data_IF_969890161565
#
_entry.id   IF_969890161565
#
_cell.length_a   1.000
_cell.length_b   1.000
_cell.length_c   1.000
_cell.angle_alpha   90.00
_cell.angle_beta   90.00
_cell.angle_gamma   90.00
#
_symmetry.space_group_name_H-M   'P 1'
#
loop_
_entity.id
_entity.type
_entity.pdbx_description
1 polymer ?
#
# COMPACT_ATOMS: atom_id res chain seq x y z
N UNK A 1 -12.37 -31.44 -21.42
CA UNK A 1 -10.99 -30.36 -21.76
C UNK A 1 -11.70 -28.74 -22.44
N UNK A 2 -12.26 -28.97 -23.69
CA UNK A 2 -12.52 -27.98 -24.25
C UNK A 2 -14.09 -26.93 -24.09
N UNK A 3 -14.92 -27.98 -23.20
CA UNK A 3 -16.28 -27.01 -22.15
C UNK A 3 -15.96 -26.54 -21.03
N UNK A 4 -14.51 -26.84 -20.59
CA UNK A 4 -14.79 -25.87 -19.28
C UNK A 4 -13.94 -24.44 -19.39
N UNK A 5 -13.02 -24.27 -20.87
CA UNK A 5 -12.33 -23.08 -21.19
C UNK A 5 -14.24 -22.20 -21.99
N UNK A 6 -14.80 -22.86 -22.39
CA UNK A 6 -15.87 -21.98 -23.07
C UNK A 6 -16.95 -21.27 -22.47
N UNK A 7 -16.60 -22.08 -20.72
CA UNK A 7 -17.96 -21.16 -19.52
C UNK A 7 -16.63 -20.21 -18.92
N UNK A 8 -15.15 -20.34 -19.09
CA UNK A 8 -14.60 -19.12 -18.51
C UNK A 8 -14.38 -18.43 -19.62
N UNK A 9 -14.87 -18.24 -20.65
CA UNK A 9 -14.60 -17.68 -21.49
C UNK A 9 -16.22 -16.41 -21.39
N UNK A 10 -17.21 -16.56 -20.63
CA UNK A 10 -18.30 -15.64 -20.32
C UNK A 10 -17.73 -15.04 -18.90
N UNK A 11 -17.02 -14.99 -18.25
CA UNK A 11 -16.34 -14.30 -16.97
C UNK A 11 -15.54 -13.44 -17.52
N UNK A 12 -16.21 -12.17 -18.35
CA UNK A 12 -15.06 -11.02 -18.83
C UNK A 12 -14.54 -10.53 -17.09
N UNK A 13 -13.76 -10.34 -16.94
CA UNK A 13 -12.76 -9.64 -15.73
C UNK A 13 -13.88 -7.96 -15.41
N UNK A 14 -14.26 -7.59 -16.65
CA UNK A 14 -14.93 -6.04 -16.10
C UNK A 14 -16.09 -6.13 -15.38
N UNK A 15 -16.86 -7.69 -15.73
CA UNK A 15 -17.58 -8.22 -14.98
C UNK A 15 -17.93 -8.41 -13.86
N UNK A 16 -16.79 -9.51 -13.77
CA UNK A 16 -16.46 -9.69 -12.34
C UNK A 16 -15.94 -8.43 -11.45
N UNK A 17 -15.20 -7.64 -11.96
CA UNK A 17 -15.30 -6.35 -10.91
C UNK A 17 -16.45 -5.21 -10.53
N UNK A 18 -17.53 -5.65 -11.60
CA UNK A 18 -18.83 -4.65 -11.11
C UNK A 18 -19.69 -5.88 -9.67
N UNK A 19 -19.09 -7.19 -10.14
CA UNK A 19 -20.13 -7.52 -9.01
C UNK A 19 -18.96 -7.72 -7.58
N UNK A 20 -17.39 -7.68 -8.04
CA UNK A 20 -16.83 -7.66 -6.45
C UNK A 20 -16.75 -6.14 -5.80
N UNK A 21 -16.99 -5.04 -6.61
CA UNK A 21 -17.62 -4.07 -5.97
C UNK A 21 -18.79 -3.88 -5.08
N UNK A 22 -19.81 -4.26 -5.33
CA UNK A 22 -20.42 -4.87 -4.35
C UNK A 22 -20.42 -5.11 -2.93
N UNK A 23 -19.18 -5.95 -2.55
CA UNK A 23 -18.90 -6.28 -1.22
C UNK A 23 -18.26 -4.67 -0.38
N UNK A 24 -17.91 -3.31 -1.60
CA UNK A 24 -17.33 -2.15 -0.90
C UNK A 24 -18.59 -1.30 -0.81
N UNK A 25 -19.62 -1.29 -1.76
CA UNK A 25 -20.69 -0.66 -1.41
C UNK A 25 -22.25 -0.76 -0.14
N UNK A 26 -21.86 -2.41 -0.57
CA UNK A 26 -23.07 -2.96 1.08
C UNK A 26 -21.98 -2.38 2.01
N UNK A 27 -21.03 -2.00 1.74
CA UNK A 27 -20.18 -2.03 3.40
C UNK A 27 -20.10 -0.58 3.54
N UNK A 28 -20.40 0.57 2.52
CA UNK A 28 -21.04 1.97 2.43
C UNK A 28 -22.15 1.95 3.30
N UNK A 29 -23.09 1.18 3.03
CA UNK A 29 -24.30 1.12 3.66
C UNK A 29 -24.37 0.96 4.88
N UNK A 30 -23.62 -0.08 5.27
CA UNK A 30 -23.33 -0.52 6.79
C UNK A 30 -23.00 0.55 7.46
N UNK A 31 -21.69 1.04 6.91
CA UNK A 31 -21.38 1.93 7.97
C UNK A 31 -22.61 3.25 8.51
N UNK A 32 -23.42 3.61 6.96
CA UNK A 32 -24.26 4.69 7.41
C UNK A 32 -25.28 4.14 7.98
N UNK A 33 -25.90 3.14 7.98
CA UNK A 33 -27.00 2.83 9.01
C UNK A 33 -26.33 2.39 10.11
N UNK A 34 -25.09 2.17 10.29
CA UNK A 34 -24.53 2.21 12.03
C UNK A 34 -23.93 3.46 11.96
N UNK A 35 -24.31 4.89 11.62
CA UNK A 35 -23.76 6.13 12.17
C UNK A 35 -25.19 6.86 12.92
N UNK A 36 -26.22 5.94 11.85
CA UNK A 36 -27.87 6.59 11.65
C UNK A 36 -28.28 5.92 13.18
N UNK A 37 -28.13 4.52 13.58
CA UNK A 37 -28.70 3.81 14.63
C UNK A 37 -27.86 4.28 15.22
N UNK A 38 -26.23 4.53 15.72
CA UNK A 38 -25.69 4.87 17.15
C UNK A 38 -25.44 3.68 17.63
N UNK A 39 -25.73 2.37 16.62
CA UNK A 39 -25.44 0.90 17.16
C UNK A 39 -25.02 0.07 15.93
N UNK A 40 -24.93 -1.01 16.04
CA UNK A 40 -24.51 -2.11 15.03
C UNK A 40 -26.07 -2.21 14.63
N UNK A 41 -26.15 -2.50 13.10
CA UNK A 41 -27.36 -2.80 12.76
C UNK A 41 -27.42 -4.17 12.66
N UNK A 42 -28.84 -4.75 12.44
CA UNK A 42 -29.49 -6.23 12.89
C UNK A 42 -28.98 -6.83 10.69
N UNK A 43 -28.92 -8.12 10.64
CA UNK A 43 -28.82 -8.28 9.33
C UNK A 43 -30.05 -8.23 8.64
N UNK A 44 -31.33 -8.01 9.18
CA UNK A 44 -32.36 -7.22 8.62
C UNK A 44 -32.51 -6.14 8.30
N UNK A 45 -31.67 -4.66 9.47
CA UNK A 45 -31.66 -3.70 9.11
C UNK A 45 -30.78 -3.09 7.82
N UNK A 46 -29.83 -3.87 8.31
CA UNK A 46 -28.82 -3.56 7.26
C UNK A 46 -29.54 -3.96 5.64
N UNK A 47 -30.15 -5.07 5.39
CA UNK A 47 -30.74 -5.39 4.73
C UNK A 47 -31.90 -4.48 3.77
N UNK A 48 -32.55 -3.68 5.13
CA UNK A 48 -33.83 -2.88 4.63
C UNK A 48 -32.50 -1.52 4.07
N UNK A 49 -32.03 -1.15 4.59
CA UNK A 49 -30.89 -0.16 4.61
C UNK A 49 -29.99 0.09 3.26
N UNK A 50 -30.49 -1.05 2.41
CA UNK A 50 -29.72 -1.15 0.83
C UNK A 50 -30.88 -1.64 -0.21
N UNK A 51 -32.33 -1.51 0.47
CA UNK A 51 -33.61 -2.21 -0.23
C UNK A 51 -33.79 -3.14 -0.12
N UNK A 52 -32.64 -4.48 0.42
CA UNK A 52 -32.76 -5.67 -0.35
C UNK A 52 -33.40 -6.69 1.00
N UNK A 53 -34.01 -7.77 0.79
CA UNK A 53 -33.94 -9.25 1.81
C UNK A 53 -32.71 -9.29 2.26
N UNK A 54 -33.15 -9.98 3.21
CA UNK A 54 -31.85 -10.64 4.21
C UNK A 54 -30.72 -11.48 3.28
N UNK A 55 -31.83 -12.83 2.63
CA UNK A 55 -31.12 -13.41 2.08
C UNK A 55 -30.73 -13.20 0.68
N UNK A 56 -30.90 -12.06 -0.43
CA UNK A 56 -30.38 -11.25 -1.40
C UNK A 56 -29.26 -10.52 -0.72
N UNK A 57 -29.02 -10.16 0.30
CA UNK A 57 -27.82 -9.53 0.74
C UNK A 57 -26.83 -10.20 1.14
N UNK A 58 -27.47 -11.45 1.62
CA UNK A 58 -26.21 -12.62 1.86
C UNK A 58 -25.85 -13.01 -0.02
N UNK A 59 -27.04 -13.27 -0.59
CA UNK A 59 -26.42 -13.64 -1.89
C UNK A 59 -25.00 -12.70 -2.59
N UNK A 60 -25.98 -11.66 -2.59
CA UNK A 60 -24.82 -10.43 -3.66
C UNK A 60 -23.34 -10.48 -2.48
N UNK A 61 -23.39 -10.63 -1.09
CA UNK A 61 -22.04 -10.32 -0.68
C UNK A 61 -21.12 -11.82 -0.86
N UNK A 62 -21.60 -12.58 -1.14
CA UNK A 62 -21.50 -14.39 -1.36
C UNK A 62 -20.63 -14.00 -2.67
N UNK A 63 -21.82 -13.72 -3.89
CA UNK A 63 -20.86 -13.38 -5.00
C UNK A 63 -19.86 -12.49 -5.23
N UNK A 64 -19.85 -11.59 -4.34
CA UNK A 64 -18.84 -10.49 -4.34
C UNK A 64 -17.98 -10.95 -4.21
N UNK A 65 -17.47 -11.15 -3.23
CA UNK A 65 -16.12 -12.22 -2.55
C UNK A 65 -15.61 -13.31 -3.45
N UNK A 66 -16.57 -14.18 -4.05
CA UNK A 66 -16.01 -15.14 -5.12
C UNK A 66 -16.16 -14.50 -6.05
N UNK A 67 -16.12 -13.17 -6.88
CA UNK A 67 -16.04 -12.58 -8.11
C UNK A 67 -14.35 -11.97 -7.12
N UNK A 68 -14.12 -11.65 -6.65
CA UNK A 68 -13.14 -10.84 -5.57
C UNK A 68 -12.12 -11.69 -5.47
N UNK A 69 -12.26 -13.34 -5.03
CA UNK A 69 -11.41 -14.47 -5.23
C UNK A 69 -10.68 -14.93 -6.87
N UNK A 70 -11.63 -14.45 -7.33
CA UNK A 70 -11.86 -15.56 -8.53
C UNK A 70 -10.88 -14.57 -9.14
N UNK A 71 -10.67 -13.26 -9.42
CA UNK A 71 -10.13 -11.49 -10.00
C UNK A 71 -8.68 -11.54 -9.34
N UNK A 72 -8.49 -12.10 -8.33
CA UNK A 72 -7.19 -12.02 -7.52
C UNK A 72 -6.38 -13.38 -7.68
N UNK A 73 -7.05 -14.63 -7.65
CA UNK A 73 -6.49 -16.04 -8.39
C UNK A 73 -6.22 -15.45 -9.99
N UNK A 74 -7.03 -15.29 -10.75
CA UNK A 74 -6.55 -15.10 -12.32
C UNK A 74 -5.20 -14.06 -12.81
N UNK A 75 -5.31 -13.34 -11.64
CA UNK A 75 -4.46 -11.98 -11.69
C UNK A 75 -3.15 -12.37 -11.36
N UNK A 76 -3.21 -13.26 -10.19
CA UNK A 76 -1.59 -13.88 -9.86
C UNK A 76 -0.66 -14.07 -10.62
N UNK A 77 -0.70 -14.62 -11.99
CA UNK A 77 0.53 -14.30 -13.04
C UNK A 77 1.24 -13.19 -13.07
N UNK A 78 0.21 -12.07 -13.26
CA UNK A 78 0.33 -10.78 -13.20
C UNK A 78 1.31 -10.32 -12.15
N UNK A 79 0.68 -10.37 -11.06
CA UNK A 79 1.43 -10.33 -9.54
C UNK A 79 2.54 -10.66 -9.48
N UNK A 80 2.58 -11.70 -9.25
CA UNK A 80 4.29 -11.92 -9.38
C UNK A 80 5.27 -12.25 -10.76
N UNK A 81 4.49 -11.72 -11.81
CA UNK A 81 5.37 -11.10 -12.88
C UNK A 81 6.17 -9.70 -12.59
N UNK A 82 5.72 -8.99 -11.80
CA UNK A 82 5.70 -8.01 -11.43
C UNK A 82 6.69 -7.88 -10.35
N UNK A 83 6.64 -8.64 -9.14
CA UNK A 83 7.06 -8.53 -8.05
C UNK A 83 8.50 -9.08 -8.31
N UNK A 84 8.76 -10.47 -9.17
CA UNK A 84 10.29 -10.55 -9.70
C UNK A 84 10.74 -9.40 -10.08
N UNK A 85 10.68 -8.54 -10.55
CA UNK A 85 11.06 -7.11 -11.46
C UNK A 85 11.40 -5.73 -9.94
N UNK A 86 10.47 -6.12 -9.17
CA UNK A 86 11.10 -5.07 -8.03
C UNK A 86 11.51 -5.29 -7.37
N UNK A 87 12.13 -6.77 -6.97
CA UNK A 87 12.55 -7.56 -6.28
C UNK A 87 14.16 -7.78 -6.35
N UNK A 88 14.21 -7.81 -7.85
CA UNK A 88 15.80 -7.47 -8.73
C UNK A 88 16.74 -6.77 -8.42
N UNK A 89 15.63 -5.63 -8.02
CA UNK A 89 16.10 -4.02 -8.13
C UNK A 89 16.25 -3.99 -6.55
N UNK A 90 15.59 -4.05 -5.89
CA UNK A 90 15.19 -3.70 -4.52
C UNK A 90 15.41 -4.50 -2.97
N UNK A 91 16.57 -5.99 -3.60
CA UNK A 91 16.64 -6.81 -2.43
C UNK A 91 15.45 -7.04 -1.07
N UNK A 92 14.24 -7.04 -1.57
CA UNK A 92 13.01 -7.12 -1.02
C UNK A 92 12.57 -8.69 -1.26
N UNK A 93 12.34 -9.33 -0.73
CA UNK A 93 11.93 -10.88 -1.29
C UNK A 93 10.58 -10.91 -1.69
N UNK A 94 10.41 -11.90 -2.72
CA UNK A 94 9.02 -11.60 -3.74
C UNK A 94 8.09 -12.15 -3.14
N UNK A 95 7.82 -13.19 -2.05
CA UNK A 95 6.82 -13.23 -1.72
C UNK A 95 6.31 -12.12 -0.98
N UNK A 96 7.35 -11.38 -0.19
CA UNK A 96 6.40 -10.46 0.42
C UNK A 96 5.91 -9.15 -0.33
N UNK A 97 6.37 -9.57 -1.70
CA UNK A 97 6.33 -7.98 -2.62
C UNK A 97 4.79 -8.62 -3.67
N UNK A 98 4.80 -10.05 -3.61
CA UNK A 98 3.63 -10.54 -4.14
C UNK A 98 2.18 -10.59 -3.34
N UNK A 99 2.49 -10.28 -1.95
CA UNK A 99 1.42 -10.01 -0.78
C UNK A 99 1.02 -8.47 -0.66
N UNK A 100 1.89 -7.39 -1.21
CA UNK A 100 1.63 -5.97 -1.36
C UNK A 100 1.04 -6.05 -2.41
N UNK A 101 1.62 -6.88 -3.75
CA UNK A 101 0.88 -7.11 -4.66
C UNK A 101 -0.21 -6.71 -5.02
N UNK A 102 -1.27 -8.06 -4.13
CA UNK A 102 -2.35 -8.46 -3.69
C UNK A 102 -3.27 -7.53 -3.15
N UNK A 103 -2.92 -6.66 -2.39
CA UNK A 103 -3.52 -5.50 -1.50
C UNK A 103 -3.64 -4.20 -2.31
N UNK A 104 -2.49 -4.46 -3.33
CA UNK A 104 -2.99 -3.48 -4.74
C UNK A 104 -3.74 -3.40 -5.93
N UNK A 105 -4.04 -5.09 -5.90
CA UNK A 105 -4.77 -5.58 -7.12
C UNK A 105 -6.42 -5.42 -6.35
N UNK A 106 -6.47 -5.86 -5.25
CA UNK A 106 -7.83 -5.75 -4.09
C UNK A 106 -8.26 -4.09 -4.30
N UNK A 107 -7.35 -3.11 -3.99
CA UNK A 107 -7.48 -1.72 -4.22
C UNK A 107 -7.94 -1.26 -5.65
N UNK A 108 -7.16 -2.16 -6.51
CA UNK A 108 -8.02 -2.04 -8.15
C UNK A 108 -8.92 -2.12 -8.31
N UNK A 109 -9.23 -3.23 -7.42
CA UNK A 109 -10.91 -3.95 -8.24
C UNK A 109 -11.58 -2.80 -7.41
N UNK A 110 -11.65 -2.33 -6.29
CA UNK A 110 -12.92 -1.31 -5.71
C UNK A 110 -12.78 -0.08 -6.69
N UNK A 111 -11.59 0.40 -7.37
CA UNK A 111 -11.57 1.54 -8.19
C UNK A 111 -11.91 1.03 -9.47
N UNK A 112 -12.07 0.30 -9.59
CA UNK A 112 -12.13 -0.21 -11.24
C UNK A 112 -13.19 0.49 -11.83
N UNK A 113 -13.14 1.37 -13.54
CA UNK A 113 -13.89 1.77 -14.27
C UNK A 113 -13.64 0.96 -15.22
N UNK A 114 -14.94 -0.13 -15.62
CA UNK A 114 -14.61 -0.69 -16.88
C UNK A 114 -14.99 0.31 -18.44
N UNK A 115 -15.60 1.16 -18.25
CA UNK A 115 -15.57 2.42 -19.66
C UNK A 115 -14.41 2.62 -19.93
N UNK A 116 -13.17 2.71 -19.07
CA UNK A 116 -11.91 3.87 -19.40
C UNK A 116 -10.76 3.00 -19.84
N UNK A 117 -10.58 1.88 -19.78
CA UNK A 117 -9.52 0.79 -20.11
C UNK A 117 -9.99 -0.37 -19.50
N UNK A 118 -9.00 -1.55 -20.47
CA UNK A 118 -8.62 -3.00 -19.83
C UNK A 118 -8.26 -3.11 -18.36
N UNK A 119 -8.86 -4.01 -17.76
CA UNK A 119 -8.71 -3.93 -15.77
C UNK A 119 -7.22 -4.57 -15.82
N UNK A 120 -6.65 -5.19 -16.39
CA UNK A 120 -4.48 -5.71 -16.11
C UNK A 120 -4.48 -4.76 -16.39
N UNK A 121 -4.57 -4.07 -17.44
CA UNK A 121 -3.95 -2.26 -17.68
C UNK A 121 -3.82 -1.36 -16.32
N UNK A 122 -4.96 -1.35 -15.55
CA UNK A 122 -5.36 -0.59 -14.55
C UNK A 122 -4.93 -0.79 -13.48
N UNK A 123 -5.12 -2.52 -13.03
CA UNK A 123 -4.32 -3.16 -11.91
C UNK A 123 -2.96 -2.96 -11.73
N UNK A 124 -2.39 -2.26 -13.06
CA UNK A 124 -0.76 -3.10 -13.07
C UNK A 124 -0.20 -1.67 -12.61
N UNK A 125 -1.05 -0.51 -12.20
CA UNK A 125 -0.37 0.95 -11.48
C UNK A 125 -1.00 0.38 -9.87
N UNK A 126 -1.72 -0.08 -9.69
CA UNK A 126 -2.43 -0.30 -8.31
C UNK A 126 -0.98 -1.46 -7.48
N UNK A 127 -0.73 -2.19 -8.46
CA UNK A 127 0.17 -3.16 -7.73
C UNK A 127 1.29 -2.68 -7.65
N UNK A 128 2.37 -2.04 -8.91
CA UNK A 128 3.26 -1.35 -8.50
C UNK A 128 3.32 -0.46 -7.77
N UNK A 129 2.11 0.12 -7.34
CA UNK A 129 2.15 1.43 -6.26
C UNK A 129 2.05 0.71 -4.71
N UNK A 130 1.73 -0.15 -4.55
CA UNK A 130 1.74 -1.41 -3.37
C UNK A 130 3.53 -1.98 -3.24
N UNK A 131 3.55 -2.48 -4.36
CA UNK A 131 5.03 -3.08 -3.98
C UNK A 131 6.19 -2.17 -3.81
N UNK A 132 6.09 -0.92 -4.74
CA UNK A 132 6.92 0.47 -4.50
C UNK A 132 6.91 0.45 -2.70
N UNK A 133 5.27 0.77 -1.98
CA UNK A 133 5.46 1.16 -0.68
C UNK A 133 6.13 0.18 0.15
N UNK A 134 6.06 -0.92 -0.18
CA UNK A 134 7.02 -2.02 0.55
C UNK A 134 8.09 -1.53 0.40
N UNK A 135 8.76 -2.08 -0.56
CA UNK A 135 10.23 -1.81 -1.35
C UNK A 135 10.40 -0.58 -0.64
N UNK A 136 10.14 0.49 -0.07
CA UNK A 136 10.54 1.73 0.60
C UNK A 136 10.72 1.69 1.87
N UNK A 137 9.53 1.29 2.01
CA UNK A 137 9.26 0.75 3.79
C UNK A 137 10.64 -0.27 4.25
N UNK A 138 11.24 -1.18 3.95
CA UNK A 138 11.97 -2.28 3.98
C UNK A 138 13.01 -2.19 3.83
N UNK A 139 13.26 -1.15 3.15
CA UNK A 139 15.19 -0.65 3.31
C UNK A 139 15.56 -0.63 4.35
N UNK A 140 16.48 -1.68 4.60
CA UNK A 140 17.06 -2.23 6.01
C UNK A 140 16.26 -2.19 7.33
N UNK A 141 17.21 -2.31 8.57
CA UNK A 141 16.84 -2.61 9.49
C UNK A 141 15.79 -1.16 10.53
N UNK A 142 15.96 0.28 9.55
CA UNK A 142 14.90 1.10 9.85
C UNK A 142 14.35 1.77 9.21
N UNK A 143 12.95 1.75 9.45
CA UNK A 143 11.97 2.91 8.56
C UNK A 143 12.14 3.97 8.45
N UNK A 144 12.70 4.66 7.13
CA UNK A 144 12.94 6.31 7.32
C UNK A 144 12.05 6.86 6.44
N UNK A 145 11.74 8.07 7.18
CA UNK A 145 10.31 8.97 6.17
C UNK A 145 10.52 9.15 5.29
N UNK A 146 9.16 9.36 4.27
CA UNK A 146 9.02 9.25 2.95
C UNK A 146 10.16 10.71 2.47
N UNK A 147 9.58 11.30 2.52
CA UNK A 147 10.36 12.68 2.78
C UNK A 147 12.13 12.38 2.25
N UNK A 148 12.78 12.17 3.55
CA UNK A 148 13.84 11.66 3.00
C UNK A 148 14.61 10.63 2.28
N UNK A 149 13.41 9.65 2.10
CA UNK A 149 13.77 8.59 0.43
C UNK A 149 12.92 9.53 -0.69
N UNK A 150 12.33 10.53 -0.88
CA UNK A 150 11.90 11.21 -2.05
C UNK A 150 13.19 12.37 -2.12
N UNK A 151 13.71 13.09 -1.23
CA UNK A 151 15.12 13.62 -1.46
C UNK A 151 16.41 13.18 -1.68
N UNK A 152 16.88 11.56 -1.27
CA UNK A 152 17.74 11.34 -1.77
C UNK A 152 17.57 10.66 -3.41
N UNK A 153 16.26 10.52 -3.50
CA UNK A 153 16.00 9.69 -4.70
C UNK A 153 16.07 10.59 -5.95
N UNK A 154 15.71 11.95 -5.72
CA UNK A 154 15.84 13.20 -6.49
C UNK A 154 17.22 13.25 -6.87
N UNK A 155 17.55 13.56 -5.52
CA UNK A 155 19.18 14.11 -5.49
C UNK A 155 20.10 13.29 -6.67
N UNK A 156 20.05 11.70 -5.99
CA UNK A 156 20.79 10.85 -6.97
C UNK A 156 20.59 10.55 -8.48
N UNK A 157 19.60 11.27 -8.97
CA UNK A 157 19.09 11.68 -10.66
C UNK A 157 19.87 12.43 -10.95
N UNK A 158 19.78 13.90 -10.21
CA UNK A 158 20.78 14.45 -10.87
C UNK A 158 22.30 14.74 -10.60
N UNK A 159 22.53 13.92 -9.35
CA UNK A 159 23.89 14.00 -9.26
C UNK A 159 24.98 12.84 -10.49
N UNK A 160 23.62 12.04 -10.73
CA UNK A 160 24.17 10.69 -12.04
C UNK A 160 24.08 11.44 -13.29
N UNK A 161 23.33 12.73 -13.85
CA UNK A 161 23.33 13.12 -15.05
C UNK A 161 24.68 14.08 -15.01
N UNK A 162 25.57 13.79 -14.15
CA UNK A 162 26.88 14.65 -14.38
C UNK A 162 27.06 16.45 -14.24
N UNK A 163 25.98 16.94 -14.36
CA UNK A 163 26.29 18.53 -14.66
C UNK A 163 25.45 19.07 -13.45
N UNK A 164 25.54 18.72 -11.84
CA UNK A 164 25.00 19.52 -10.76
C UNK A 164 26.41 18.94 -9.54
N UNK A 165 26.41 20.57 -9.16
CA UNK A 165 27.24 20.20 -7.81
C UNK A 165 25.59 20.38 -6.76
N UNK A 166 26.84 19.28 -5.56
CA UNK A 166 25.86 19.25 -4.33
C UNK A 166 24.83 20.65 -3.76
N UNK A 167 25.04 21.84 -4.42
CA UNK A 167 24.61 23.12 -3.87
C UNK A 167 23.38 23.18 -5.30
N UNK A 168 23.47 22.89 -6.30
CA UNK A 168 22.70 22.77 -7.60
C UNK A 168 21.91 21.56 -7.12
N UNK A 169 21.96 20.83 -6.91
CA UNK A 169 20.81 19.47 -6.36
C UNK A 169 20.03 20.10 -5.49
N UNK A 170 20.39 20.10 -4.10
CA UNK A 170 19.61 20.97 -3.09
C UNK A 170 18.76 21.81 -3.51
N UNK A 171 19.10 23.25 -4.22
CA UNK A 171 18.69 24.17 -4.55
C UNK A 171 17.67 23.90 -5.55
N UNK A 172 17.73 22.86 -6.43
CA UNK A 172 16.40 22.61 -7.28
C UNK A 172 15.39 21.66 -6.44
N UNK A 173 15.82 20.60 -5.42
CA UNK A 173 15.08 20.22 -4.66
C UNK A 173 14.57 20.95 -3.63
N UNK A 174 14.92 22.10 -3.82
CA UNK A 174 13.97 22.86 -2.53
C UNK A 174 14.46 22.90 -1.36
N UNK A 175 15.76 22.56 -0.84
CA UNK A 175 16.31 21.95 0.45
C UNK A 175 17.87 22.60 0.57
N UNK A 176 18.15 23.24 2.01
CA UNK A 176 19.66 23.53 2.21
C UNK A 176 20.40 22.10 1.79
N UNK A 177 21.70 22.55 1.82
CA UNK A 177 22.82 21.47 1.37
C UNK A 177 22.69 20.53 2.72
N UNK A 178 23.08 21.38 3.81
CA UNK A 178 22.74 20.46 4.81
C UNK A 178 22.17 19.36 5.02
N UNK A 179 20.82 19.86 4.81
CA UNK A 179 19.09 18.53 4.76
C UNK A 179 19.80 17.65 3.92
N UNK A 180 20.12 18.23 2.53
CA UNK A 180 20.52 17.33 1.53
C UNK A 180 21.68 16.17 1.80
N UNK A 181 22.65 16.44 2.27
CA UNK A 181 23.61 16.15 2.95
C UNK A 181 23.04 14.48 4.21
N UNK A 182 22.84 15.59 5.40
CA UNK A 182 21.76 14.79 6.31
C UNK A 182 20.70 13.73 6.17
N UNK A 183 20.16 13.83 4.86
CA UNK A 183 19.04 12.86 3.82
C UNK A 183 19.76 11.88 3.46
N UNK A 184 20.75 11.98 2.40
CA UNK A 184 21.50 11.11 2.03
C UNK A 184 22.81 10.17 2.88
N UNK A 185 22.91 11.04 4.23
CA UNK A 185 23.41 9.96 5.54
C UNK A 185 22.68 8.90 6.06
N UNK A 186 21.25 9.62 6.47
CA UNK A 186 20.20 8.70 6.70
C UNK A 186 19.70 7.56 5.59
N UNK A 187 20.16 8.01 4.43
CA UNK A 187 19.31 7.07 3.68
C UNK A 187 20.63 5.65 3.39
N UNK A 188 21.44 5.92 3.76
CA UNK A 188 22.90 4.39 3.93
C UNK A 188 23.00 4.12 4.99
N UNK A 189 22.28 4.79 6.06
CA UNK A 189 22.66 4.15 7.29
C UNK A 189 22.14 2.70 7.39
N UNK A 190 21.06 2.48 6.73
CA UNK A 190 20.41 0.79 7.31
C UNK A 190 21.27 -0.28 6.30
N UNK A 191 21.93 0.72 5.25
CA UNK A 191 22.92 -0.58 4.41
C UNK A 191 24.24 -0.92 5.23
N UNK A 192 24.96 0.65 5.74
CA UNK A 192 26.19 0.22 6.90
C UNK A 192 25.45 -0.65 8.11
N UNK A 193 24.26 -0.63 8.54
CA UNK A 193 23.72 -1.53 9.49
C UNK A 193 23.95 -3.18 9.26
N UNK A 194 23.62 -2.95 8.23
CA UNK A 194 23.93 -4.45 7.56
C UNK A 194 25.26 -5.29 7.06
N UNK A 195 25.75 -4.48 7.18
CA UNK A 195 27.41 -4.76 6.75
C UNK A 195 27.91 -5.00 8.29
N UNK A 196 27.73 -4.29 9.28
CA UNK A 196 28.15 -4.19 10.65
C UNK A 196 27.96 -5.34 11.26
N UNK A 197 26.47 -5.11 11.31
CA UNK A 197 25.38 -6.17 11.92
C UNK A 197 26.54 -8.41 11.64
N UNK A 198 27.13 -8.31 10.98
CA UNK A 198 27.85 -9.24 10.40
C UNK A 198 29.12 -9.40 11.56
N UNK A 199 29.52 -8.37 11.98
CA UNK A 199 30.71 -8.06 12.64
C UNK A 199 30.71 -8.14 14.72
N UNK A 200 30.09 -6.62 15.09
CA UNK A 200 29.98 -6.84 16.69
C UNK A 200 28.78 -5.53 16.80
N UNK A 201 27.99 -6.27 17.64
CA UNK A 201 26.41 -5.72 16.90
C UNK A 201 25.97 -4.94 18.27
N UNK A 202 26.46 -4.98 19.46
CA UNK A 202 25.81 -4.27 20.11
C UNK A 202 26.35 -2.80 20.12
N UNK A 203 27.40 -2.43 20.20
CA UNK A 203 28.20 -0.88 20.46
C UNK A 203 27.66 0.10 19.30
N UNK A 204 27.68 -0.52 17.96
CA UNK A 204 27.19 0.03 16.74
C UNK A 204 25.68 0.11 17.15
N UNK A 205 24.67 -0.59 17.42
CA UNK A 205 23.45 0.01 18.18
C UNK A 205 23.42 0.96 18.44
N UNK A 206 23.85 0.63 19.63
CA UNK A 206 23.74 1.84 20.71
C UNK A 206 24.44 3.68 20.10
N UNK A 207 25.33 3.74 18.92
CA UNK A 207 26.06 4.54 18.60
C UNK A 207 24.75 5.15 17.59
N UNK A 208 24.32 4.02 16.53
CA UNK A 208 23.41 4.48 15.51
C UNK A 208 21.83 4.99 16.00
N UNK A 209 21.69 4.35 17.35
CA UNK A 209 20.33 4.97 17.94
C UNK A 209 20.07 6.38 18.62
N UNK A 210 21.33 7.24 19.14
CA UNK A 210 21.53 8.03 19.42
C UNK A 210 21.66 9.22 18.31
N UNK A 211 22.65 8.89 17.12
CA UNK A 211 22.56 10.05 15.42
C UNK A 211 21.36 9.44 15.23
N UNK A 212 20.64 8.00 14.92
CA UNK A 212 19.64 8.30 14.37
C UNK A 212 18.50 9.27 14.98
N UNK A 213 18.19 8.89 16.41
CA UNK A 213 17.60 9.95 17.51
C UNK A 213 17.64 11.67 17.07
N UNK A 214 19.08 12.15 17.23
CA UNK A 214 19.33 13.37 16.91
C UNK A 214 18.60 13.73 15.10
N UNK A 215 18.73 12.83 14.50
CA UNK A 215 18.71 13.14 12.87
C UNK A 215 17.53 13.27 12.90
N UNK A 216 16.24 12.10 13.37
CA UNK A 216 14.91 12.69 13.69
C UNK A 216 14.19 13.61 14.04
N UNK A 217 15.13 14.05 15.10
CA UNK A 217 14.86 15.52 16.30
C UNK A 217 14.80 16.81 15.19
N UNK A 218 16.16 16.72 14.74
CA UNK A 218 16.21 17.53 13.62
C UNK A 218 15.70 17.87 12.34
N UNK A 219 14.98 16.93 11.97
CA UNK A 219 13.69 16.47 10.74
C UNK A 219 12.55 17.05 10.80
N UNK A 220 11.72 16.55 11.88
CA UNK A 220 10.64 16.42 12.05
C UNK A 220 10.50 18.84 12.30
N UNK A 221 9.92 19.51 10.88
CA UNK A 221 9.40 20.26 11.00
C UNK A 221 8.02 20.55 11.84
N UNK A 222 7.91 21.17 12.65
CA UNK A 222 7.26 21.39 13.82
C UNK A 222 5.50 20.76 13.36
N UNK A 223 5.10 20.59 12.14
CA UNK A 223 3.87 20.24 11.46
C UNK A 223 3.85 18.82 11.49
N UNK A 224 5.01 17.98 11.25
CA UNK A 224 5.12 16.70 10.90
C UNK A 224 5.13 16.16 12.62
N UNK A 225 5.64 16.20 13.64
CA UNK A 225 5.58 15.83 14.88
C UNK A 225 3.90 15.41 15.06
N UNK A 226 2.91 16.29 14.58
CA UNK A 226 1.90 16.12 15.03
C UNK A 226 0.87 14.57 14.49
N UNK A 227 1.62 14.45 13.79
CA UNK A 227 1.70 13.09 12.22
C UNK A 227 1.89 11.99 13.15
N UNK A 228 3.22 11.80 13.79
CA UNK A 228 3.84 10.33 14.86
C UNK A 228 3.35 10.47 15.90
N UNK A 229 2.52 11.69 16.57
CA UNK A 229 1.09 11.59 17.33
C UNK A 229 0.21 11.36 17.45
N UNK A 230 -0.43 10.77 16.21
CA UNK A 230 -1.73 10.50 15.31
C UNK A 230 -1.35 9.18 16.09
N UNK A 231 -2.42 8.35 16.28
CA UNK A 231 -2.75 6.96 16.73
C UNK A 231 -3.61 6.75 15.15
N UNK A 232 -3.70 5.67 14.74
CA UNK A 232 -4.45 5.39 13.94
C UNK A 232 -5.62 5.97 14.16
N UNK A 233 -6.32 6.80 13.15
CA UNK A 233 -7.36 7.57 13.19
C UNK A 233 -8.32 5.86 13.85
N UNK A 234 -8.81 6.95 15.14
CA UNK A 234 -9.39 5.32 16.26
C UNK A 234 -11.59 5.54 15.19
N UNK A 235 -11.41 4.18 14.96
CA UNK A 235 -12.31 4.07 14.07
C UNK A 235 -13.70 4.73 14.93
N UNK A 236 -14.64 5.65 14.97
CA UNK A 236 -15.82 6.66 15.15
C UNK A 236 -16.15 5.29 16.45
N UNK A 237 -15.97 5.89 17.85
CA UNK A 237 -16.07 5.14 19.15
C UNK A 237 -17.80 4.32 19.03
N UNK A 238 -17.73 3.71 18.65
CA UNK A 238 -18.74 2.24 18.55
C UNK A 238 -19.17 1.09 17.74
N UNK A 239 -18.38 1.54 16.70
CA UNK A 239 -18.56 0.35 15.46
C UNK A 239 -17.94 -0.90 15.55
N UNK A 240 -18.32 -1.63 15.61
CA UNK A 240 -17.36 -2.95 15.58
C UNK A 240 -17.46 -3.53 14.10
N UNK A 241 -16.32 -4.38 13.69
CA UNK A 241 -15.78 -4.80 12.56
C UNK A 241 -17.50 -5.57 12.02
N UNK A 242 -17.48 -5.19 10.66
CA UNK A 242 -18.07 -5.80 9.82
C UNK A 242 -18.20 -7.37 10.26
N UNK A 243 -20.09 -7.61 9.91
CA UNK A 243 -19.66 -9.34 10.89
C UNK A 243 -18.99 -9.99 9.51
N UNK A 244 -17.88 -10.87 9.86
CA UNK A 244 -17.22 -11.70 8.98
C UNK A 244 -18.31 -12.67 9.28
N UNK A 245 -18.57 -13.69 8.49
CA UNK A 245 -19.11 -15.04 8.04
C UNK A 245 -17.93 -15.44 7.94
#
# INVERSE_FOLDING_TARGET
>A
MVLVWLLALSHRPERLASVAQEEGRLGEVWSRACEELGRTPTPREWAASAGLSVVELEARRRAAREATRELVETHQGLVRSLARKVAWTRRVDVEDLAQEGNLGLVRAIEKYDGTRAKFSTYATIWIRAAMFDLARRSRGAVVLPQRVLDIEAKAGRLLREEEDSATTAAAEIGVSETRLREARRLAQLPTELEEVAAGDADAVVAGLRRDLARAFDAHLDARETRVLRLRPSRRPSGCPRRPSA
#
